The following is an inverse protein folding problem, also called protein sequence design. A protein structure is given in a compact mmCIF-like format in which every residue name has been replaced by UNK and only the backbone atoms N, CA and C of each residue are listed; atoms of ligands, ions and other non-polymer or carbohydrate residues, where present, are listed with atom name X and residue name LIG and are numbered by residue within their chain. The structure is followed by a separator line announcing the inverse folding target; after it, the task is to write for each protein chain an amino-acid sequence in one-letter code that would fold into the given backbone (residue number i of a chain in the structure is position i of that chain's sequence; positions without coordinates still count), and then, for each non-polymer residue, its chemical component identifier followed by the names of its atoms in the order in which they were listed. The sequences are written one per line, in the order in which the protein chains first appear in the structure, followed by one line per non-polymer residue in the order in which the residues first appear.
data_IF_394595525698
#
_entry.id   IF_394595525698
#
_cell.length_a   1.000
_cell.length_b   1.000
_cell.length_c   1.000
_cell.angle_alpha   90.00
_cell.angle_beta   90.00
_cell.angle_gamma   90.00
#
_symmetry.space_group_name_H-M   'P 1'
#
loop_
_entity.id
_entity.type
_entity.pdbx_description
1 polymer ?
#
# COMPACT_ATOMS: atom_id res chain seq x y z
N UNK A 1 -12.47 26.51 -8.17
CA UNK A 1 -11.88 24.89 -8.58
C UNK A 1 -10.81 23.97 -7.75
N UNK A 2 -10.90 24.68 -6.57
CA UNK A 2 -10.49 23.89 -5.41
C UNK A 2 -10.96 23.08 -4.27
N UNK A 3 -11.66 22.21 -4.41
CA UNK A 3 -12.92 21.38 -3.53
C UNK A 3 -13.21 20.05 -3.79
N UNK A 4 -12.25 19.47 -4.59
CA UNK A 4 -12.75 17.68 -5.13
C UNK A 4 -11.45 16.57 -4.73
N UNK A 5 -10.70 17.76 -4.24
CA UNK A 5 -9.41 16.58 -3.80
C UNK A 5 -9.51 16.98 -2.50
N UNK A 6 -9.95 17.48 -1.61
CA UNK A 6 -10.04 17.39 -0.55
C UNK A 6 -10.29 16.43 0.92
N UNK A 7 -11.67 15.88 0.22
CA UNK A 7 -12.46 15.11 0.80
C UNK A 7 -12.54 13.44 0.84
N UNK A 8 -11.69 12.98 -0.21
CA UNK A 8 -11.47 11.85 -0.72
C UNK A 8 -10.70 11.79 0.45
N UNK A 9 -9.19 12.57 1.24
CA UNK A 9 -8.52 12.07 1.85
C UNK A 9 -8.64 12.43 3.09
N UNK A 10 -9.57 13.34 3.42
CA UNK A 10 -9.87 12.98 4.78
C UNK A 10 -10.94 11.97 5.29
N UNK A 11 -11.94 11.66 4.23
CA UNK A 11 -12.84 10.45 4.28
C UNK A 11 -11.77 9.16 4.53
N UNK A 12 -10.75 9.21 3.87
CA UNK A 12 -9.52 7.30 3.69
C UNK A 12 -8.50 8.03 5.35
N UNK A 13 -8.22 9.09 5.94
CA UNK A 13 -7.81 9.10 7.01
C UNK A 13 -8.72 8.72 8.08
N UNK A 14 -10.26 9.09 7.66
CA UNK A 14 -10.81 8.93 8.92
C UNK A 14 -11.35 7.62 9.05
N UNK A 15 -11.34 6.70 7.92
CA UNK A 15 -11.71 5.13 7.59
C UNK A 15 -10.30 4.47 8.62
N UNK A 16 -8.89 4.85 7.99
CA UNK A 16 -8.08 3.92 8.95
C UNK A 16 -8.04 5.04 10.33
N UNK A 17 -8.11 5.79 10.50
CA UNK A 17 -8.68 6.22 11.83
C UNK A 17 -10.23 5.51 12.76
N UNK A 18 -10.70 5.04 12.15
CA UNK A 18 -12.03 4.49 12.73
C UNK A 18 -11.36 3.42 12.91
N UNK A 19 -10.90 2.73 11.81
CA UNK A 19 -10.46 1.02 12.09
C UNK A 19 -9.10 0.65 13.11
N UNK A 20 -8.81 1.69 13.30
CA UNK A 20 -7.68 1.82 14.60
C UNK A 20 -7.50 2.31 15.90
N UNK A 21 -8.54 3.73 15.98
CA UNK A 21 -9.30 3.73 17.19
C UNK A 21 -10.44 2.93 18.08
N UNK A 22 -11.23 1.92 16.59
CA UNK A 22 -12.23 1.28 17.17
C UNK A 22 -11.79 0.14 17.76
N UNK A 23 -10.52 -0.75 17.44
CA UNK A 23 -9.91 -2.07 17.57
C UNK A 23 -8.74 -1.30 18.40
N UNK A 24 -8.83 -1.28 19.77
CA UNK A 24 -8.44 -1.61 20.66
C UNK A 24 -7.73 -2.93 20.86
N UNK A 25 -7.87 -3.91 19.74
CA UNK A 25 -7.43 -4.76 19.99
C UNK A 25 -7.06 -5.19 18.38
N UNK A 26 -5.03 -5.22 18.32
CA UNK A 26 -4.26 -5.45 17.34
C UNK A 26 -4.55 -7.03 16.39
N UNK A 27 -5.76 -7.97 17.32
CA UNK A 27 -5.54 -9.24 16.49
C UNK A 27 -6.25 -8.57 14.92
N UNK A 28 -7.72 -8.53 16.00
CA UNK A 28 -8.57 -7.71 14.80
C UNK A 28 -7.92 -6.89 13.59
N UNK A 29 -7.31 -5.98 13.65
CA UNK A 29 -6.54 -5.01 12.61
C UNK A 29 -5.82 -6.80 11.92
N UNK A 30 -4.83 -7.76 12.45
CA UNK A 30 -4.54 -8.37 11.78
C UNK A 30 -5.39 -9.70 11.01
N UNK A 31 -6.60 -9.92 11.20
CA UNK A 31 -7.57 -10.47 10.76
C UNK A 31 -7.84 -9.82 9.57
N UNK A 32 -8.34 -8.55 9.79
CA UNK A 32 -8.38 -7.73 8.60
C UNK A 32 -7.36 -7.54 7.50
N UNK A 33 -6.19 -7.48 7.71
CA UNK A 33 -4.90 -7.53 6.97
C UNK A 33 -5.08 -8.83 6.51
N UNK A 34 -5.14 -9.93 6.92
CA UNK A 34 -5.32 -11.15 6.35
C UNK A 34 -6.10 -11.41 5.05
N UNK A 35 -7.11 -11.01 5.77
CA UNK A 35 -8.15 -11.29 4.59
C UNK A 35 -8.17 -10.05 3.70
N UNK A 36 -7.38 -8.81 3.62
CA UNK A 36 -7.51 -8.12 2.33
C UNK A 36 -6.04 -8.99 1.93
N UNK A 37 -5.10 -9.67 2.38
CA UNK A 37 -4.15 -10.14 1.77
C UNK A 37 -4.39 -11.37 0.76
N UNK A 38 -5.40 -11.93 1.34
CA UNK A 38 -6.06 -12.91 0.47
C UNK A 38 -6.66 -12.58 -0.94
N UNK A 39 -7.37 -11.33 -0.39
CA UNK A 39 -8.33 -10.74 -1.41
C UNK A 39 -7.44 -10.22 -2.74
N UNK A 40 -6.50 -9.55 -2.31
CA UNK A 40 -5.64 -9.36 -3.41
C UNK A 40 -4.89 -9.90 -4.16
N UNK A 41 -4.44 -11.61 -3.36
CA UNK A 41 -3.79 -12.63 -4.53
C UNK A 41 -4.60 -13.63 -5.13
N UNK A 42 -6.46 -13.24 -4.95
CA UNK A 42 -7.29 -13.67 -5.85
C UNK A 42 -7.97 -12.59 -6.83
N UNK A 43 -7.77 -11.77 -7.01
CA UNK A 43 -8.16 -10.73 -7.77
C UNK A 43 -8.07 -10.77 -9.01
N UNK A 44 -7.07 -11.89 -9.56
CA UNK A 44 -7.25 -12.02 -11.17
C UNK A 44 -8.32 -13.54 -10.96
N UNK A 45 -9.45 -14.08 -10.39
CA UNK A 45 -10.33 -14.61 -10.75
C UNK A 45 -11.52 -14.02 -10.49
N UNK A 46 -11.60 -12.72 -10.27
CA UNK A 46 -12.39 -12.04 -10.16
C UNK A 46 -12.74 -10.84 -11.53
N UNK A 47 -13.85 -11.60 -12.35
CA UNK A 47 -14.45 -10.79 -13.46
C UNK A 47 -14.73 -9.67 -13.45
N UNK A 48 -15.65 -8.93 -12.59
CA UNK A 48 -16.26 -7.81 -12.26
C UNK A 48 -15.63 -6.78 -11.54
N UNK A 49 -14.99 -7.28 -11.09
CA UNK A 49 -13.71 -6.38 -9.83
C UNK A 49 -12.66 -5.26 -11.02
N UNK A 50 -12.90 -4.20 -10.80
CA UNK A 50 -11.88 -3.10 -11.49
C UNK A 50 -10.34 -3.27 -10.44
N UNK A 51 -9.53 -3.99 -11.13
CA UNK A 51 -7.99 -5.00 -10.46
C UNK A 51 -7.55 -3.36 -9.49
N UNK A 52 -7.25 -2.50 -10.80
CA UNK A 52 -6.79 -1.38 -10.29
C UNK A 52 -6.97 -0.59 -9.30
N UNK A 53 -8.47 -0.17 -9.42
CA UNK A 53 -8.88 0.42 -7.95
C UNK A 53 -8.71 -0.42 -6.60
N UNK A 54 -8.66 -1.51 -6.86
CA UNK A 54 -8.72 -2.42 -5.05
C UNK A 54 -7.31 -2.44 -5.05
N UNK A 55 -6.36 -2.36 -5.69
CA UNK A 55 -4.72 -2.29 -5.41
C UNK A 55 -4.68 -0.88 -5.12
N UNK A 56 -5.07 0.18 -5.39
CA UNK A 56 -5.15 1.59 -4.78
C UNK A 56 -5.40 1.74 -3.75
N UNK A 57 -6.83 1.28 -3.28
CA UNK A 57 -7.54 1.38 -2.02
C UNK A 57 -6.45 0.37 -1.34
N UNK A 58 -6.19 -0.93 -1.80
CA UNK A 58 -5.14 -1.32 -0.28
C UNK A 58 -4.16 -0.97 -0.12
N UNK A 59 -3.36 -0.32 -0.83
CA UNK A 59 -2.03 0.56 -0.71
C UNK A 59 -2.40 1.52 0.01
N UNK A 60 -3.14 2.37 0.04
CA UNK A 60 -3.86 3.44 0.83
C UNK A 60 -3.87 3.27 2.45
N UNK A 61 -5.09 2.16 2.07
CA UNK A 61 -5.16 1.56 3.66
C UNK A 61 -4.68 0.73 4.50
N UNK A 62 -3.91 -1.01 3.60
CA UNK A 62 -3.42 -1.74 4.41
C UNK A 62 -1.89 -1.55 4.10
N UNK A 63 -1.42 -0.63 3.76
CA UNK A 63 0.19 -0.63 3.95
C UNK A 63 0.44 0.09 4.60
N UNK A 64 -0.06 1.08 5.38
CA UNK A 64 0.46 1.50 6.65
C UNK A 64 -0.24 0.71 7.75
N UNK A 65 -1.12 -0.10 7.64
CA UNK A 65 -1.75 -0.77 8.51
C UNK A 65 -0.88 -1.90 8.63
N UNK A 66 0.04 -2.50 7.59
CA UNK A 66 1.15 -3.76 7.73
C UNK A 66 2.44 -2.79 8.51
N UNK A 67 2.91 -1.94 8.19
CA UNK A 67 3.19 -0.89 8.74
C UNK A 67 3.31 -0.78 10.66
N UNK A 68 2.01 -0.18 10.65
CA UNK A 68 1.57 -0.06 12.00
C UNK A 68 1.80 -1.36 12.70
N UNK A 69 1.81 -2.91 12.23
CA UNK A 69 1.93 -4.00 12.87
C UNK A 69 3.34 -4.60 12.64
N UNK A 70 3.91 -3.94 12.13
CA UNK A 70 5.51 -3.71 11.68
C UNK A 70 5.63 -5.19 11.19
N UNK A 71 4.61 -5.73 10.27
CA UNK A 71 4.87 -7.09 9.47
C UNK A 71 5.37 -6.86 8.02
N UNK A 72 6.99 -6.89 8.13
CA UNK A 72 7.37 -6.53 6.79
C UNK A 72 6.99 -7.36 5.58
N UNK A 73 6.44 -8.59 5.57
CA UNK A 73 6.24 -9.62 4.52
C UNK A 73 5.17 -9.26 4.13
N UNK A 74 4.10 -8.55 4.88
CA UNK A 74 2.66 -8.18 4.21
C UNK A 74 2.70 -6.82 3.63
N UNK A 75 4.22 -6.05 3.92
CA UNK A 75 3.81 -4.69 3.17
C UNK A 75 4.55 -5.13 2.44
N UNK A 76 5.72 -5.54 1.82
CA UNK A 76 6.09 -6.48 0.75
C UNK A 76 5.22 -7.13 -0.46
N UNK A 77 4.62 -7.97 0.09
CA UNK A 77 3.63 -8.54 -0.66
C UNK A 77 2.38 -7.36 -1.07
N UNK A 78 1.68 -6.78 -0.39
CA UNK A 78 0.98 -5.75 -0.56
C UNK A 78 1.46 -5.00 -1.78
N UNK A 79 3.04 -4.07 -1.74
CA UNK A 79 3.61 -3.67 -2.58
C UNK A 79 3.64 -4.46 -3.94
N UNK A 80 4.58 -6.04 -3.77
CA UNK A 80 4.66 -6.34 -4.96
C UNK A 80 3.21 -7.08 -6.15
N UNK A 81 2.25 -7.09 -5.41
CA UNK A 81 0.96 -7.66 -5.63
C UNK A 81 0.33 -6.31 -6.61
N UNK A 82 0.23 -4.94 -5.88
CA UNK A 82 -0.45 -4.17 -5.84
C UNK A 82 0.08 -3.66 -6.87
N UNK A 83 0.84 -3.18 -6.68
CA UNK A 83 1.91 -2.32 -7.89
C UNK A 83 1.48 -2.89 -9.54
N UNK A 84 2.54 -3.98 -9.29
CA UNK A 84 2.18 -4.73 -10.24
C UNK A 84 0.85 -4.94 -11.38
N UNK A 85 -0.04 -4.40 -10.08
CA UNK A 85 -1.67 -3.96 -10.79
C UNK A 85 -1.48 -2.96 -11.40
N UNK A 86 -1.22 -2.32 -11.07
CA UNK A 86 -1.23 -0.75 -11.63
C UNK A 86 -0.04 0.14 -12.59
N UNK A 87 1.25 -0.35 -12.32
CA UNK A 87 2.44 -0.13 -13.42
C UNK A 87 3.27 -1.54 -13.28
N UNK A 88 3.28 -2.25 -14.76
CA UNK A 88 3.77 -3.62 -14.82
C UNK A 88 5.08 -3.21 -14.74
N UNK A 89 5.57 -1.94 -14.88
CA UNK A 89 7.13 -1.96 -14.89
C UNK A 89 7.56 -1.32 -13.21
N UNK A 90 6.92 -1.28 -12.57
CA UNK A 90 6.96 -1.17 -11.20
C UNK A 90 8.13 -1.57 -10.39
N UNK A 91 8.88 -2.99 -10.78
CA UNK A 91 9.66 -3.56 -10.29
C UNK A 91 10.91 -3.08 -10.63
N UNK A 92 10.85 -2.97 -12.26
CA UNK A 92 12.06 -2.45 -12.88
C UNK A 92 12.53 -0.73 -12.53
N UNK A 93 11.60 -0.11 -12.25
CA UNK A 93 11.37 1.31 -11.40
C UNK A 93 12.20 1.12 -10.40
N UNK A 94 11.70 0.72 -9.20
CA UNK A 94 11.89 0.37 -7.97
C UNK A 94 13.00 0.18 -7.59
N UNK A 95 14.11 -1.09 -8.86
CA UNK A 95 15.35 -1.04 -8.59
C UNK A 95 16.12 0.02 -9.43
N UNK A 96 15.54 0.55 -10.05
CA UNK A 96 16.61 1.79 -10.74
C UNK A 96 16.28 2.96 -9.82
N UNK A 97 15.11 3.73 -8.83
CA UNK A 97 15.26 4.63 -8.32
C UNK A 97 16.50 4.04 -6.85
N UNK A 98 16.60 3.01 -6.51
CA UNK A 98 17.34 2.17 -5.28
C UNK A 98 18.61 3.06 -5.72
N UNK A 99 18.89 2.04 -7.50
CA UNK A 99 20.47 2.66 -7.48
C UNK A 99 20.49 3.96 -7.91
N UNK A 100 19.76 4.30 -8.25
CA UNK A 100 20.28 6.29 -8.65
C UNK A 100 20.65 7.07 -7.10
N UNK A 101 19.10 6.62 -6.10
CA UNK A 101 19.82 6.75 -4.73
C UNK A 101 21.19 6.26 -4.11
N UNK A 102 21.53 5.65 -4.23
CA UNK A 102 22.81 4.93 -3.62
C UNK A 102 24.02 5.78 -4.82
N UNK A 103 23.72 5.77 -5.98
CA UNK A 103 24.78 6.90 -6.63
C UNK A 103 25.09 8.25 -5.95
N UNK A 104 23.74 8.57 -5.71
CA UNK A 104 23.33 10.27 -5.33
C UNK A 104 23.78 10.69 -3.95
N UNK A 105 24.17 9.76 -3.22
CA UNK A 105 24.43 9.63 -1.72
C UNK A 105 26.20 9.47 -2.02
N UNK A 106 26.51 8.35 -2.80
CA UNK A 106 27.79 8.39 -2.91
C UNK A 106 28.58 9.31 -3.64
N UNK A 107 28.27 10.01 -4.00
CA UNK A 107 29.13 11.49 -4.38
C UNK A 107 28.51 12.31 -3.43
N UNK A 108 28.02 12.69 -2.69
CA UNK A 108 27.33 13.81 -1.84
C UNK A 108 28.83 13.45 -0.40
N UNK A 109 28.71 12.14 0.07
CA UNK A 109 29.44 11.59 0.74
C UNK A 109 31.32 12.08 0.64
N UNK A 110 31.67 12.13 -0.97
CA UNK A 110 33.07 12.38 -1.13
C UNK A 110 33.76 13.86 -1.02
N UNK A 111 33.20 14.63 -0.51
CA UNK A 111 33.39 16.54 -0.03
C UNK A 111 34.16 16.21 1.22
#
# INVERSE_FOLDING_TARGET
MVSMHSNVEEQTIREVINIVFYAKDQEVLLIKLLDRLHNILTLHLKKEEKPKKKAIETINIFLTLALYLGIDSAQELIEGVCYAIIDPYYKTNKVINNNYNLLLLASQNNS
#
